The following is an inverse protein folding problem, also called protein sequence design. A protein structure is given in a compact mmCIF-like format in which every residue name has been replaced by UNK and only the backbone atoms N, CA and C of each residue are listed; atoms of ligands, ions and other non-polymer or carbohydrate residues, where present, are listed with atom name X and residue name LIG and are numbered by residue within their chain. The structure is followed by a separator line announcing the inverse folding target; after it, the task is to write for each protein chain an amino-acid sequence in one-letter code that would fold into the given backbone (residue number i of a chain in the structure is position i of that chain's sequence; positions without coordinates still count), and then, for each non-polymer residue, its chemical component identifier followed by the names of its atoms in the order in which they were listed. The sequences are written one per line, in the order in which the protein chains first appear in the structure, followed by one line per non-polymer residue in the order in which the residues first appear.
data_IF_743989671670
#
_entry.id   IF_743989671670
#
_cell.length_a   1.000
_cell.length_b   1.000
_cell.length_c   1.000
_cell.angle_alpha   90.00
_cell.angle_beta   90.00
_cell.angle_gamma   90.00
#
_symmetry.space_group_name_H-M   'P 1'
#
loop_
_entity.id
_entity.type
_entity.pdbx_description
1 polymer ?
#
# COMPACT_ATOMS: atom_id res chain seq x y z
N UNK A 1 18.76 -36.71 -22.04
CA UNK A 1 19.30 -37.04 -20.37
C UNK A 1 18.73 -35.33 -20.17
N UNK A 2 17.76 -34.94 -19.52
CA UNK A 2 17.79 -33.87 -18.67
C UNK A 2 18.31 -34.10 -17.72
N UNK A 3 19.60 -33.34 -17.35
CA UNK A 3 20.17 -33.60 -15.93
C UNK A 3 19.46 -32.62 -15.14
N UNK A 4 18.93 -33.30 -14.50
CA UNK A 4 17.84 -32.47 -12.80
C UNK A 4 19.27 -32.15 -12.10
N UNK A 5 19.64 -31.36 -12.20
CA UNK A 5 20.38 -30.74 -11.04
C UNK A 5 19.47 -30.56 -9.90
N UNK A 6 19.54 -31.23 -9.13
CA UNK A 6 19.26 -31.06 -7.68
C UNK A 6 19.74 -29.77 -7.15
N UNK A 7 18.70 -28.75 -7.37
CA UNK A 7 18.91 -27.24 -6.45
C UNK A 7 19.01 -27.43 -5.34
N UNK A 8 20.39 -27.13 -4.46
CA UNK A 8 20.29 -27.57 -3.39
C UNK A 8 19.95 -26.38 -2.52
N UNK A 9 18.57 -26.77 -1.67
CA UNK A 9 17.83 -25.65 -1.43
C UNK A 9 18.50 -24.61 0.33
N UNK A 10 18.39 -23.68 0.09
CA UNK A 10 19.22 -23.00 0.90
C UNK A 10 18.74 -23.21 2.47
N UNK A 11 19.35 -22.50 3.48
CA UNK A 11 18.91 -23.17 4.65
C UNK A 11 19.28 -21.71 5.10
N UNK A 12 17.78 -21.31 6.79
CA UNK A 12 18.37 -20.22 7.63
C UNK A 12 16.62 -19.69 7.27
N UNK A 13 16.58 -18.49 7.60
CA UNK A 13 15.16 -17.71 8.21
C UNK A 13 15.54 -16.27 7.64
N UNK A 14 14.77 -16.22 6.61
CA UNK A 14 14.22 -14.73 5.74
C UNK A 14 13.67 -13.81 7.05
N UNK A 15 13.84 -12.87 7.10
CA UNK A 15 12.57 -11.73 8.26
C UNK A 15 12.02 -10.81 7.63
N UNK A 16 10.95 -10.76 7.09
CA UNK A 16 10.28 -9.86 5.74
C UNK A 16 9.29 -8.91 7.07
N UNK A 17 9.66 -7.63 7.06
CA UNK A 17 8.23 -6.91 6.91
C UNK A 17 7.31 -6.92 5.46
N UNK A 18 6.07 -6.96 5.59
CA UNK A 18 4.63 -7.06 4.76
C UNK A 18 3.91 -5.88 4.73
N UNK A 19 3.49 -5.61 4.41
CA UNK A 19 2.13 -4.40 4.07
C UNK A 19 0.78 -5.06 4.32
N UNK A 20 1.10 -6.81 4.32
CA UNK A 20 -0.38 -7.52 4.65
C UNK A 20 -0.33 -8.92 4.68
N UNK A 21 -1.32 -9.58 5.53
CA UNK A 21 -0.88 -11.16 5.82
C UNK A 21 -1.22 -11.92 4.33
N UNK A 22 -1.79 -11.41 3.76
CA UNK A 22 -2.10 -12.12 2.24
C UNK A 22 -1.17 -13.15 1.62
N UNK A 23 0.16 -12.85 2.13
CA UNK A 23 1.18 -13.26 1.12
C UNK A 23 1.93 -14.44 1.67
N UNK A 24 1.06 -15.55 2.73
CA UNK A 24 1.79 -15.92 3.42
C UNK A 24 1.52 -17.49 2.44
N UNK A 25 1.15 -17.55 1.51
CA UNK A 25 1.07 -18.75 0.31
C UNK A 25 2.15 -18.55 -0.19
N UNK A 26 2.69 -17.37 -0.60
CA UNK A 26 3.69 -17.18 -1.49
C UNK A 26 4.93 -17.32 -0.73
N UNK A 27 5.03 -17.10 0.51
CA UNK A 27 6.21 -17.26 1.60
C UNK A 27 6.11 -18.76 1.85
N UNK A 28 5.21 -19.70 2.05
CA UNK A 28 5.41 -20.72 2.00
C UNK A 28 6.09 -21.37 0.93
N UNK A 29 5.17 -21.22 -0.60
CA UNK A 29 5.54 -21.60 -1.66
C UNK A 29 7.47 -21.31 -1.76
N UNK A 30 7.97 -19.78 -1.37
CA UNK A 30 9.26 -19.61 -1.29
C UNK A 30 10.27 -20.66 -0.56
N UNK A 31 9.48 -21.17 0.83
CA UNK A 31 10.36 -21.53 1.73
C UNK A 31 10.56 -22.97 0.68
N UNK A 32 9.25 -23.92 -0.01
CA UNK A 32 8.87 -25.28 -0.53
C UNK A 32 10.06 -24.91 -2.09
N UNK A 33 9.87 -24.08 -2.40
CA UNK A 33 10.90 -24.31 -3.55
C UNK A 33 12.16 -23.66 -3.39
N UNK A 34 12.87 -22.50 -2.20
CA UNK A 34 14.06 -22.02 -2.18
C UNK A 34 14.77 -22.99 -1.15
N UNK A 35 13.75 -23.13 0.26
CA UNK A 35 14.45 -23.51 1.88
C UNK A 35 14.24 -22.90 2.75
N UNK A 36 14.47 -21.10 2.48
CA UNK A 36 14.81 -20.60 3.67
C UNK A 36 13.52 -20.37 4.52
N UNK A 37 12.82 -20.43 5.88
CA UNK A 37 11.70 -20.50 6.64
C UNK A 37 11.35 -18.82 6.25
N UNK A 38 10.22 -18.48 5.96
CA UNK A 38 10.07 -16.48 5.93
C UNK A 38 9.15 -16.34 7.35
N UNK A 39 10.02 -15.16 8.05
CA UNK A 39 9.44 -15.44 9.41
C UNK A 39 8.62 -13.78 9.06
N UNK A 40 7.69 -13.01 9.24
CA UNK A 40 7.18 -12.09 8.22
C UNK A 40 6.05 -11.47 9.60
N UNK A 41 6.57 -9.81 10.14
CA UNK A 41 5.34 -9.04 10.32
C UNK A 41 4.94 -8.47 9.69
N UNK A 42 3.25 -8.01 9.73
CA UNK A 42 2.42 -6.71 9.03
C UNK A 42 2.53 -5.58 9.37
N UNK A 43 2.90 -4.57 8.63
CA UNK A 43 2.60 -3.23 8.74
C UNK A 43 2.21 -2.25 7.80
N UNK A 44 1.65 -1.05 7.92
CA UNK A 44 1.39 0.06 7.23
C UNK A 44 2.74 0.34 6.24
N UNK A 45 2.84 1.22 4.98
CA UNK A 45 4.37 1.60 4.47
C UNK A 45 4.92 2.87 5.75
N UNK A 46 4.07 3.74 6.04
CA UNK A 46 4.61 4.75 6.87
C UNK A 46 5.20 4.45 8.38
N UNK A 47 4.82 3.12 8.72
CA UNK A 47 4.85 2.12 9.71
C UNK A 47 6.23 1.79 9.65
N UNK A 48 6.50 1.15 8.44
CA UNK A 48 7.67 0.28 8.01
C UNK A 48 8.63 1.53 8.09
N UNK A 49 8.77 2.58 7.07
CA UNK A 49 9.67 3.41 7.16
C UNK A 49 9.86 4.22 8.40
N UNK A 50 9.27 4.44 9.38
CA UNK A 50 9.13 5.02 10.73
C UNK A 50 10.10 3.66 11.47
N UNK A 51 9.61 2.81 11.48
CA UNK A 51 10.25 1.67 12.44
C UNK A 51 12.04 1.37 11.55
N UNK A 52 11.99 1.46 10.60
CA UNK A 52 13.68 1.54 9.59
C UNK A 52 14.32 2.66 10.03
N UNK A 53 13.58 3.99 9.93
CA UNK A 53 14.67 5.11 10.79
C UNK A 53 14.58 5.37 11.93
N UNK A 54 13.91 4.40 12.59
CA UNK A 54 14.23 4.21 14.23
C UNK A 54 15.39 3.19 15.09
N UNK A 55 15.80 2.30 13.72
CA UNK A 55 16.72 0.99 13.41
C UNK A 55 18.03 1.80 13.64
N UNK A 56 18.28 2.81 12.71
CA UNK A 56 19.62 3.63 12.84
C UNK A 56 20.72 2.96 11.70
N UNK A 57 20.23 1.83 10.58
CA UNK A 57 21.18 1.42 9.78
C UNK A 57 21.42 -0.47 10.33
N UNK A 58 20.70 -0.79 11.57
CA UNK A 58 20.68 -2.14 11.50
C UNK A 58 19.60 -2.50 11.90
N UNK A 59 18.63 -2.81 10.42
CA UNK A 59 17.45 -3.28 10.82
C UNK A 59 16.96 -4.74 11.00
N UNK A 60 16.20 -4.87 12.10
CA UNK A 60 15.54 -6.05 12.31
C UNK A 60 15.31 -6.69 10.78
N UNK A 61 14.56 -6.52 10.24
CA UNK A 61 14.21 -7.06 9.03
C UNK A 61 15.39 -7.38 7.54
N UNK A 62 15.37 -8.76 6.78
CA UNK A 62 16.22 -8.79 5.85
C UNK A 62 15.25 -8.35 4.68
N UNK A 63 14.31 -7.85 4.22
CA UNK A 63 13.68 -7.51 3.39
C UNK A 63 12.49 -6.85 3.81
N UNK A 64 11.91 -5.93 3.24
CA UNK A 64 10.63 -5.23 3.12
C UNK A 64 9.81 -5.45 2.03
N UNK A 65 8.90 -6.08 1.86
CA UNK A 65 7.80 -6.86 1.06
C UNK A 65 6.80 -5.65 1.01
N UNK A 66 6.20 -5.02 -0.07
CA UNK A 66 4.77 -4.47 -0.78
C UNK A 66 4.83 -3.02 0.25
N UNK A 67 4.00 -2.95 0.04
CA UNK A 67 4.12 -1.10 0.31
C UNK A 67 4.12 0.10 -0.78
N UNK A 68 3.51 1.30 -0.88
CA UNK A 68 3.68 2.78 -1.38
C UNK A 68 5.36 2.84 -2.12
N UNK A 69 5.08 3.30 -3.41
CA UNK A 69 6.70 3.74 -3.96
C UNK A 69 7.17 4.94 -3.03
N UNK A 70 6.43 5.92 -2.86
CA UNK A 70 6.70 6.89 -1.96
C UNK A 70 7.86 6.75 -0.91
N UNK A 71 7.24 5.83 0.16
CA UNK A 71 8.09 5.69 1.02
C UNK A 71 9.32 4.73 0.77
N UNK A 72 8.94 3.78 -0.18
CA UNK A 72 10.86 3.14 -0.72
C UNK A 72 11.30 3.82 -1.16
N UNK A 73 10.73 5.02 -2.20
CA UNK A 73 11.94 6.47 -2.38
C UNK A 73 12.54 7.52 -0.70
N UNK A 74 11.53 7.63 -0.05
CA UNK A 74 11.85 8.21 1.22
C UNK A 74 12.82 7.32 1.57
N UNK A 75 12.41 6.35 1.78
CA UNK A 75 13.44 4.99 2.57
C UNK A 75 15.16 4.77 1.49
N UNK A 76 15.48 5.22 0.64
CA UNK A 76 16.42 4.67 -0.52
C UNK A 76 17.05 6.74 -0.19
N UNK A 77 16.29 7.54 0.10
CA UNK A 77 16.87 8.75 0.29
C UNK A 77 17.43 9.15 1.86
N UNK A 78 16.82 8.25 2.25
CA UNK A 78 17.61 8.08 3.72
C UNK A 78 18.60 6.89 4.06
N UNK A 79 18.99 6.44 2.64
CA UNK A 79 19.83 5.36 2.88
C UNK A 79 19.42 4.03 3.86
N UNK A 80 18.14 3.48 4.00
CA UNK A 80 17.85 2.61 4.61
C UNK A 80 17.39 1.04 3.97
N UNK A 81 17.95 1.39 2.20
CA UNK A 81 17.82 0.52 1.82
C UNK A 81 19.64 -0.49 1.12
N UNK A 82 19.37 -1.36 0.91
CA UNK A 82 20.35 -2.11 -0.13
C UNK A 82 20.18 -2.30 -0.85
N UNK A 83 21.33 -1.74 -2.10
CA UNK A 83 21.44 -2.26 -3.56
C UNK A 83 21.69 -3.43 -3.56
N UNK A 84 20.60 -4.05 -4.88
CA UNK A 84 20.23 -5.41 -4.96
C UNK A 84 20.24 -5.54 -6.84
N UNK A 85 20.85 -5.88 -7.14
CA UNK A 85 21.37 -6.74 -8.68
C UNK A 85 21.21 -8.30 -8.66
N UNK A 86 19.70 -8.49 -9.65
CA UNK A 86 19.52 -9.85 -10.09
C UNK A 86 18.65 -9.36 -11.41
N UNK A 87 19.49 -11.01 -11.97
CA UNK A 87 18.83 -10.48 -13.66
C UNK A 87 17.39 -10.20 -13.93
N UNK A 88 16.39 -10.67 -13.06
CA UNK A 88 15.16 -10.65 -13.37
C UNK A 88 14.87 -9.06 -12.77
N UNK A 89 15.21 -8.17 -12.32
CA UNK A 89 15.00 -7.06 -12.15
C UNK A 89 15.53 -6.54 -14.23
N UNK A 90 16.36 -7.05 -14.89
CA UNK A 90 16.24 -6.15 -16.22
C UNK A 90 14.75 -6.15 -17.03
N UNK A 91 13.84 -7.15 -16.76
CA UNK A 91 12.86 -7.17 -17.43
C UNK A 91 11.50 -5.94 -16.90
N UNK A 92 11.81 -5.34 -15.85
CA UNK A 92 11.11 -4.44 -15.32
C UNK A 92 11.14 -3.02 -16.24
N UNK A 93 10.28 -2.90 -16.87
CA UNK A 93 10.27 -1.27 -17.50
C UNK A 93 10.47 0.08 -16.79
N UNK A 94 11.77 0.85 -16.66
CA UNK A 94 12.43 1.91 -16.22
C UNK A 94 11.36 2.64 -15.28
N UNK A 95 9.49 2.56 -15.20
CA UNK A 95 8.78 3.20 -14.37
C UNK A 95 8.49 2.18 -13.03
N UNK A 96 8.80 0.98 -13.15
CA UNK A 96 8.48 -0.41 -12.11
C UNK A 96 9.78 -0.47 -11.20
N UNK A 97 10.92 0.22 -11.39
CA UNK A 97 12.36 -0.44 -10.76
C UNK A 97 13.00 1.57 -10.23
N UNK A 98 13.48 1.09 -9.36
CA UNK A 98 14.84 2.36 -9.07
C UNK A 98 15.56 2.45 -10.07
N UNK A 99 16.42 3.49 -10.16
CA UNK A 99 17.33 3.45 -11.77
C UNK A 99 18.52 2.79 -11.37
N UNK A 100 19.11 2.79 -9.85
CA UNK A 100 19.87 2.39 -8.78
C UNK A 100 19.77 1.25 -8.47
N UNK A 101 18.58 0.55 -8.44
CA UNK A 101 18.81 -0.97 -8.07
C UNK A 101 17.91 -1.17 -6.52
N UNK A 102 17.79 -0.03 -5.95
CA UNK A 102 17.21 0.13 -4.06
C UNK A 102 16.10 -0.12 -4.38
N UNK A 103 14.86 -0.63 -5.40
CA UNK A 103 13.57 -0.88 -5.02
C UNK A 103 13.10 -1.75 -6.43
N UNK A 104 12.01 -2.74 -6.03
CA UNK A 104 11.46 -3.07 -7.90
C UNK A 104 10.23 -3.19 -7.64
N UNK A 105 8.79 -2.71 -8.47
CA UNK A 105 7.77 -2.90 -7.69
C UNK A 105 7.44 -4.38 -8.35
N UNK A 106 6.36 -5.34 -7.36
CA UNK A 106 5.97 -6.32 -7.56
C UNK A 106 4.65 -5.95 -8.02
N UNK A 107 4.03 -5.30 -8.79
CA UNK A 107 2.67 -5.22 -9.33
C UNK A 107 2.43 -3.68 -9.00
N UNK A 108 1.32 -3.29 -9.75
CA UNK A 108 0.69 -1.75 -10.18
C UNK A 108 -0.86 -1.97 -9.32
N UNK A 109 -1.16 -0.92 -8.38
CA UNK A 109 -2.03 -0.94 -7.72
C UNK A 109 -3.08 0.69 -8.19
N UNK A 110 -4.34 0.29 -8.38
CA UNK A 110 -5.12 1.35 -8.54
C UNK A 110 -5.71 1.43 -7.71
N UNK A 111 -5.63 3.54 -7.31
CA UNK A 111 -6.38 3.39 -6.27
C UNK A 111 -7.85 4.71 -6.63
N UNK A 112 -8.70 4.32 -5.50
CA UNK A 112 -10.31 4.71 -6.01
C UNK A 112 -11.22 5.07 -4.76
N UNK A 113 -12.31 4.91 -5.41
CA UNK A 113 -13.37 4.79 -4.14
C UNK A 113 -14.12 3.65 -4.50
N UNK A 114 -15.04 2.73 -3.38
CA UNK A 114 -15.78 1.73 -3.37
C UNK A 114 -17.22 2.77 -2.81
N UNK A 115 -18.20 2.29 -3.02
CA UNK A 115 -19.66 2.01 -2.61
C UNK A 115 -20.37 1.30 -1.94
N UNK A 116 -20.84 1.35 -1.00
CA UNK A 116 -21.74 0.24 -0.53
C UNK A 116 -23.34 0.83 -1.17
N UNK A 117 -23.75 0.30 -1.79
CA UNK A 117 -25.35 0.86 -2.58
C UNK A 117 -26.09 0.81 -1.79
N UNK A 118 -26.55 -0.37 -0.72
CA UNK A 118 -27.38 -0.59 -0.12
C UNK A 118 -27.52 0.73 1.32
N UNK A 119 -26.04 0.50 1.71
CA UNK A 119 -26.17 2.30 2.60
C UNK A 119 -26.62 3.46 1.94
N UNK A 120 -26.30 3.78 1.01
CA UNK A 120 -26.41 4.62 -0.02
C UNK A 120 -28.05 5.21 -0.40
N UNK A 121 -28.54 3.66 -0.53
CA UNK A 121 -29.52 3.67 -1.07
C UNK A 121 -30.71 4.08 0.17
N UNK A 122 -30.12 3.36 1.27
CA UNK A 122 -31.22 3.46 2.39
C UNK A 122 -31.15 5.04 2.72
N UNK A 123 -29.93 6.02 2.78
CA UNK A 123 -29.27 7.11 2.98
C UNK A 123 -30.06 8.31 2.16
N UNK A 124 -30.56 7.90 0.85
CA UNK A 124 -31.70 8.49 0.04
C UNK A 124 -29.98 9.09 -0.87
N UNK A 125 -29.08 8.71 -0.65
CA UNK A 125 -27.59 8.94 -1.35
C UNK A 125 -27.66 8.71 -2.97
N UNK A 126 -27.04 9.33 -4.08
CA UNK A 126 -26.59 9.03 -5.20
C UNK A 126 -25.01 8.92 -4.70
N UNK A 127 -24.56 7.52 -5.47
CA UNK A 127 -22.92 6.93 -5.85
C UNK A 127 -22.24 8.48 -6.23
N UNK A 128 -21.25 8.72 -5.75
CA UNK A 128 -20.38 9.92 -5.88
C UNK A 128 -19.03 9.61 -7.60
N UNK A 129 -19.38 9.95 -8.62
CA UNK A 129 -19.14 9.82 -10.07
C UNK A 129 -17.53 10.47 -10.17
N UNK A 130 -16.91 11.59 -9.42
CA UNK A 130 -15.71 12.05 -9.46
C UNK A 130 -14.91 12.07 -8.18
N UNK A 131 -13.67 12.31 -7.42
CA UNK A 131 -13.24 12.68 -6.31
C UNK A 131 -13.87 14.37 -6.01
N UNK A 132 -14.43 15.27 -6.59
CA UNK A 132 -14.86 16.29 -6.12
C UNK A 132 -16.14 16.24 -5.37
N UNK A 133 -16.59 15.04 -5.81
CA UNK A 133 -18.38 14.61 -5.47
C UNK A 133 -18.27 14.08 -3.82
N UNK A 134 -17.10 13.65 -3.45
CA UNK A 134 -16.67 13.62 -2.01
C UNK A 134 -16.39 14.48 -1.06
N UNK A 135 -16.60 15.84 -1.70
CA UNK A 135 -16.43 16.91 -0.53
C UNK A 135 -18.07 17.19 -0.63
N UNK A 136 -19.03 16.63 -0.75
CA UNK A 136 -20.27 17.24 -0.97
C UNK A 136 -20.73 17.11 0.63
N UNK A 137 -21.34 17.99 0.90
CA UNK A 137 -22.38 17.98 2.51
C UNK A 137 -23.14 16.61 2.76
N UNK A 138 -24.01 16.37 1.65
CA UNK A 138 -24.66 14.90 1.88
C UNK A 138 -23.79 13.68 2.16
N UNK A 139 -22.06 13.67 2.06
CA UNK A 139 -21.62 12.76 2.10
C UNK A 139 -20.60 12.36 4.03
N UNK A 140 -21.80 13.91 4.25
CA UNK A 140 -21.27 13.68 6.10
C UNK A 140 -21.26 12.74 6.85
N UNK A 141 -20.00 12.03 7.24
CA UNK A 141 -19.84 10.64 7.88
C UNK A 141 -20.02 9.34 7.24
N UNK A 142 -20.14 9.88 5.54
CA UNK A 142 -19.97 8.23 4.91
C UNK A 142 -18.62 8.00 4.14
N UNK A 143 -17.71 9.15 4.39
CA UNK A 143 -16.75 8.55 3.34
C UNK A 143 -15.37 8.35 4.90
N UNK A 144 -14.98 6.88 4.36
CA UNK A 144 -13.87 6.77 5.05
C UNK A 144 -12.39 6.31 4.74
N UNK A 145 -11.40 6.76 4.87
CA UNK A 145 -10.13 7.08 4.20
C UNK A 145 -9.14 6.44 5.36
N UNK A 146 -7.85 6.30 5.04
CA UNK A 146 -7.00 5.68 6.15
C UNK A 146 -6.21 6.75 6.36
N UNK A 147 -5.43 6.93 7.05
CA UNK A 147 -4.46 7.94 7.74
C UNK A 147 -3.22 7.85 6.56
N UNK A 148 -3.07 8.70 5.72
CA UNK A 148 -2.02 9.28 4.97
C UNK A 148 -0.53 8.88 5.46
N UNK A 149 -0.01 9.54 6.76
CA UNK A 149 0.98 9.05 7.41
C UNK A 149 1.11 7.78 7.81
N UNK A 150 0.62 7.21 7.95
CA UNK A 150 0.22 5.27 7.76
C UNK A 150 0.29 5.01 6.64
N UNK A 151 -0.61 4.77 5.93
CA UNK A 151 -1.52 4.10 5.11
C UNK A 151 -0.71 4.75 3.24
N UNK A 152 0.29 4.06 2.90
CA UNK A 152 0.71 4.39 1.31
C UNK A 152 -0.15 4.34 0.52
N UNK A 153 -1.24 3.69 0.38
CA UNK A 153 -2.73 3.86 -0.29
C UNK A 153 -3.05 5.69 -0.49
N UNK A 154 -3.37 5.83 1.00
CA UNK A 154 -4.35 7.00 1.04
C UNK A 154 -2.73 8.22 1.15
N UNK A 155 -1.78 7.67 0.96
CA UNK A 155 -0.80 8.61 0.93
C UNK A 155 -0.48 9.59 -0.48
N UNK A 156 -0.59 7.95 -1.76
CA UNK A 156 -0.62 8.07 -2.92
C UNK A 156 -1.76 8.80 -3.35
N UNK A 157 -3.47 8.99 -2.79
CA UNK A 157 -4.31 9.36 -3.08
C UNK A 157 -4.20 11.04 -2.81
N UNK A 158 -3.32 11.73 -1.28
CA UNK A 158 -2.92 12.44 -1.18
C UNK A 158 -2.21 13.80 -2.48
N UNK A 159 -0.97 12.66 -2.68
CA UNK A 159 0.10 12.55 -3.70
C UNK A 159 -0.58 13.02 -5.62
N UNK A 160 -1.36 12.13 -5.67
CA UNK A 160 -1.79 12.42 -7.13
C UNK A 160 -2.94 13.77 -6.63
N UNK A 161 -3.71 13.91 -6.20
CA UNK A 161 -4.89 14.77 -6.02
C UNK A 161 -4.12 16.26 -5.54
N UNK A 162 -3.22 16.51 -4.74
CA UNK A 162 -1.76 17.52 -4.98
C UNK A 162 -1.13 17.93 -6.58
N UNK A 163 -0.78 17.12 -6.78
CA UNK A 163 0.16 16.88 -8.56
C UNK A 163 -1.18 17.28 -9.41
N UNK A 164 -2.49 16.74 -9.21
CA UNK A 164 -3.31 17.31 -10.75
C UNK A 164 -4.35 18.75 -10.26
N UNK A 165 -4.25 18.45 -8.66
CA UNK A 165 -4.99 19.90 -8.89
C UNK A 165 -4.25 21.29 -8.40
N UNK A 166 -3.01 21.08 -7.64
CA UNK A 166 -1.98 22.15 -7.43
C UNK A 166 -2.39 21.81 -5.89
N UNK A 167 -0.79 22.53 -5.76
CA UNK A 167 -1.05 22.26 -3.52
C UNK A 167 -2.21 23.16 -3.46
N UNK A 168 -2.13 24.05 -3.54
CA UNK A 168 -2.90 25.26 -2.74
C UNK A 168 -4.49 24.55 -2.79
N UNK A 169 -5.00 24.28 -4.25
CA UNK A 169 -6.18 23.68 -4.47
C UNK A 169 -6.65 22.34 -4.13
N UNK A 170 -5.60 21.27 -4.09
CA UNK A 170 -5.39 19.98 -3.32
C UNK A 170 -5.47 19.92 -1.88
N UNK A 171 -4.97 20.89 -0.96
CA UNK A 171 -5.08 20.93 0.41
C UNK A 171 -6.73 21.79 0.44
N UNK A 172 -7.05 22.21 0.03
CA UNK A 172 -8.23 23.19 0.04
C UNK A 172 -9.51 21.75 -0.57
N UNK A 173 -8.87 21.01 -0.64
CA UNK A 173 -10.00 19.76 -0.95
C UNK A 173 -10.06 19.08 -0.13
N UNK A 174 -8.68 18.19 0.53
CA UNK A 174 -8.54 17.56 1.70
C UNK A 174 -9.40 18.09 3.03
N UNK A 175 -9.16 19.36 3.10
CA UNK A 175 -9.65 20.11 3.99
C UNK A 175 -11.58 20.02 4.04
N UNK A 176 -11.83 20.30 2.69
CA UNK A 176 -13.33 19.97 2.77
C UNK A 176 -13.56 18.24 2.70
N UNK A 177 -12.96 17.64 2.19
CA UNK A 177 -13.16 16.19 2.20
C UNK A 177 -13.57 15.45 3.80
N UNK A 178 -12.22 16.39 4.46
CA UNK A 178 -12.36 15.79 6.17
C UNK A 178 -13.23 16.34 6.94
N UNK A 179 -14.10 17.11 6.40
CA UNK A 179 -15.77 17.08 6.81
C UNK A 179 -16.75 16.26 6.79
N UNK A 180 -15.94 15.07 5.73
CA UNK A 180 -16.74 14.35 5.49
C UNK A 180 -16.16 12.99 5.89
N UNK A 181 -15.09 12.90 6.68
CA UNK A 181 -14.40 11.75 7.41
C UNK A 181 -14.87 11.93 8.54
N UNK A 182 -14.84 10.98 9.05
CA UNK A 182 -15.48 11.28 11.17
C UNK A 182 -14.14 10.52 11.63
N UNK A 183 -12.98 9.49 11.31
CA UNK A 183 -12.18 9.19 11.71
C UNK A 183 -11.28 8.78 10.31
N UNK A 184 -9.92 8.31 10.42
CA UNK A 184 -8.96 8.18 9.65
C UNK A 184 -8.73 6.48 10.37
N UNK A 185 -8.85 5.73 9.54
CA UNK A 185 -8.45 4.08 9.78
C UNK A 185 -6.83 4.24 9.81
N UNK A 186 -6.21 2.93 10.43
CA UNK A 186 -4.98 2.72 10.14
C UNK A 186 -4.58 1.84 8.89
N UNK A 187 -4.70 1.27 7.84
CA UNK A 187 -4.08 0.31 6.88
C UNK A 187 -5.61 0.69 5.61
N UNK A 188 -4.91 0.79 4.54
CA UNK A 188 -5.17 1.08 3.29
C UNK A 188 -5.83 0.07 3.21
N UNK A 189 -6.06 -1.19 3.87
CA UNK A 189 -7.15 -2.16 3.19
C UNK A 189 -8.53 -2.37 4.04
N UNK A 190 -8.89 -1.48 4.77
CA UNK A 190 -9.77 -1.00 6.25
C UNK A 190 -10.66 -0.50 5.60
N UNK A 191 -10.66 0.64 4.52
CA UNK A 191 -11.56 1.58 4.15
C UNK A 191 -12.73 0.35 3.10
N UNK A 192 -12.26 -0.31 2.29
CA UNK A 192 -12.78 -1.13 1.27
C UNK A 192 -13.68 -2.46 2.55
N UNK A 193 -13.02 -2.95 3.91
CA UNK A 193 -13.39 -3.87 4.77
C UNK A 193 -14.62 -3.39 5.40
N UNK A 194 -14.64 -1.93 5.91
CA UNK A 194 -15.44 -1.68 6.30
C UNK A 194 -16.71 -1.24 5.58
N UNK A 195 -16.57 -0.90 4.08
CA UNK A 195 -17.69 -0.31 3.73
C UNK A 195 -18.52 -1.39 3.41
N UNK A 196 -17.79 -2.54 2.54
CA UNK A 196 -18.08 -3.94 2.67
C UNK A 196 -19.23 -4.32 3.99
N UNK A 197 -18.74 -4.32 5.11
CA UNK A 197 -19.72 -4.31 5.72
C UNK A 197 -20.55 -3.43 6.17
N UNK A 198 -20.74 -2.42 5.67
CA UNK A 198 -21.56 -1.27 5.65
C UNK A 198 -21.35 -0.33 6.73
N UNK A 199 -20.51 -0.52 7.51
CA UNK A 199 -20.13 0.71 8.60
C UNK A 199 -19.96 2.50 7.64
N UNK A 200 -20.21 2.26 6.72
CA UNK A 200 -20.00 3.43 5.81
C UNK A 200 -20.20 3.13 4.33
N UNK A 201 -20.56 4.30 3.67
CA UNK A 201 -20.98 4.08 2.37
C UNK A 201 -20.33 4.52 1.34
N UNK A 202 -19.29 4.89 1.89
CA UNK A 202 -17.76 5.08 0.49
C UNK A 202 -16.54 4.96 1.25
N UNK A 203 -15.61 4.06 0.49
CA UNK A 203 -14.27 3.78 1.34
C UNK A 203 -13.14 3.99 0.11
N UNK A 204 -12.41 5.27 0.53
CA UNK A 204 -11.43 5.42 -0.48
C UNK A 204 -10.26 4.46 0.10
N UNK A 205 -9.84 3.49 -1.69
CA UNK A 205 -9.07 2.22 -1.18
C UNK A 205 -8.42 2.07 -2.52
N UNK A 206 -7.77 0.84 -2.56
CA UNK A 206 -6.91 0.54 -3.50
C UNK A 206 -8.30 -0.65 -4.06
N UNK A 207 -7.72 -0.46 -5.41
CA UNK A 207 -8.70 -1.38 -6.04
C UNK A 207 -8.06 -2.62 -6.72
N UNK A 208 -8.44 -3.99 -6.07
CA UNK A 208 -7.28 -4.82 -6.60
C UNK A 208 -7.99 -6.12 -6.04
N UNK A 209 -8.22 -7.13 -7.44
CA UNK A 209 -9.07 -8.00 -7.10
C UNK A 209 -9.95 -8.54 -5.98
N UNK A 210 -10.61 -7.52 -5.25
CA UNK A 210 -12.49 -7.44 -4.68
C UNK A 210 -13.20 -7.75 -5.57
#
# INVERSE_FOLDING_TARGET
KKDDKETKKLEGTLKVVTTGDAYQPLFDKFTEEVGPKVEFISMSSGEVLSKLKAEGGTPAADLWFGGGIDAFMDAKDNNLLEKVDFDAADDLAPEYKDSDNYWFSKGVTVVGFIVNNDILKEKGLEAPKSWDDLTKEEYQGEVLMSNPAISGTNYAVVNALLQTKGEEEGWKYFEDLNKNVDYYSKRGSDPSTKTAAGEVGIGITYIDGT
#
